data_IF_729753490481
#
_entry.id   IF_729753490481
#
_cell.length_a   1.000
_cell.length_b   1.000
_cell.length_c   1.000
_cell.angle_alpha   90.00
_cell.angle_beta   90.00
_cell.angle_gamma   90.00
#
_symmetry.space_group_name_H-M   'P 1'
#
loop_
_entity.id
_entity.type
_entity.pdbx_description
1 polymer ?
#
# COMPACT_ATOMS: atom_id res chain seq x y z
N UNK A 1 32.31 -25.50 -26.28
CA UNK A 1 33.02 -26.26 -25.25
C UNK A 1 33.69 -25.39 -24.32
N UNK A 2 32.80 -25.13 -22.92
CA UNK A 2 31.30 -25.04 -22.74
C UNK A 2 30.74 -23.94 -22.56
N UNK A 3 29.34 -23.90 -23.41
CA UNK A 3 28.32 -22.64 -23.47
C UNK A 3 28.25 -22.81 -21.50
N UNK A 4 28.36 -22.08 -20.55
CA UNK A 4 27.92 -21.06 -19.84
C UNK A 4 27.05 -20.17 -19.66
N UNK A 5 25.96 -20.20 -20.45
CA UNK A 5 25.33 -19.08 -20.38
C UNK A 5 24.55 -18.00 -19.34
N UNK A 6 25.15 -17.32 -18.54
CA UNK A 6 25.16 -16.23 -17.53
C UNK A 6 23.47 -16.24 -17.62
N UNK A 7 22.91 -17.08 -16.83
CA UNK A 7 21.58 -16.62 -16.45
C UNK A 7 21.67 -14.83 -16.31
N UNK A 8 21.17 -13.69 -16.61
CA UNK A 8 20.46 -12.85 -16.84
C UNK A 8 19.46 -12.86 -15.96
N UNK A 9 19.25 -12.21 -14.77
CA UNK A 9 18.18 -12.30 -14.08
C UNK A 9 17.72 -10.88 -14.48
N UNK A 10 16.30 -11.42 -14.99
CA UNK A 10 14.92 -10.86 -15.65
C UNK A 10 14.35 -10.19 -14.57
N UNK A 11 13.59 -9.13 -14.75
CA UNK A 11 12.91 -8.27 -13.92
C UNK A 11 11.77 -9.36 -13.46
N UNK A 12 11.48 -9.82 -13.66
CA UNK A 12 10.21 -11.20 -13.77
C UNK A 12 10.40 -12.28 -12.54
N UNK A 13 12.32 -12.30 -12.53
CA UNK A 13 12.20 -13.21 -11.42
C UNK A 13 12.45 -12.41 -10.26
N UNK A 14 12.20 -11.79 -10.29
CA UNK A 14 12.72 -10.46 -8.74
C UNK A 14 11.53 -10.08 -8.31
N UNK A 15 10.32 -10.14 -9.31
CA UNK A 15 9.17 -10.11 -8.48
C UNK A 15 8.31 -11.53 -7.71
N UNK A 16 8.23 -12.52 -8.86
CA UNK A 16 8.18 -13.97 -8.33
C UNK A 16 9.20 -13.68 -6.85
N UNK A 17 10.42 -13.89 -6.64
CA UNK A 17 10.92 -13.72 -5.08
C UNK A 17 10.40 -13.10 -4.19
N UNK A 18 9.89 -11.67 -4.65
CA UNK A 18 9.36 -10.91 -3.57
C UNK A 18 7.74 -11.46 -3.18
N UNK A 19 7.73 -11.84 -3.79
CA UNK A 19 6.51 -12.85 -3.07
C UNK A 19 5.98 -13.84 -2.39
N UNK A 20 7.28 -14.51 -2.22
CA UNK A 20 8.34 -15.48 -0.84
C UNK A 20 8.32 -15.14 0.25
N UNK A 21 8.95 -13.68 -0.07
CA UNK A 21 9.29 -13.54 1.20
C UNK A 21 8.44 -12.80 1.95
N UNK A 22 8.38 -13.26 3.56
CA UNK A 22 7.59 -12.71 4.71
C UNK A 22 8.16 -12.23 5.84
N UNK A 23 7.92 -11.32 6.45
CA UNK A 23 8.17 -10.95 7.76
C UNK A 23 7.31 -10.84 8.49
N UNK A 24 7.35 -11.16 9.52
CA UNK A 24 6.15 -11.38 10.34
C UNK A 24 6.29 -10.83 11.62
N UNK A 25 5.89 -9.86 12.42
CA UNK A 25 6.52 -9.38 13.69
C UNK A 25 6.34 -10.47 14.33
N UNK A 26 6.17 -10.90 15.42
CA UNK A 26 5.59 -11.91 16.25
C UNK A 26 5.43 -11.52 17.75
N UNK A 27 6.14 -10.43 18.23
CA UNK A 27 6.17 -9.92 19.52
C UNK A 27 6.80 -8.57 19.24
N UNK A 28 7.04 -7.84 20.46
CA UNK A 28 7.72 -6.22 20.44
C UNK A 28 9.31 -6.37 20.28
N UNK A 29 9.68 -7.34 20.33
CA UNK A 29 11.34 -8.00 20.01
C UNK A 29 11.54 -8.94 19.18
N UNK A 30 10.57 -9.68 18.43
CA UNK A 30 11.11 -10.73 17.75
C UNK A 30 10.20 -10.46 15.97
N UNK A 31 11.00 -11.09 15.48
CA UNK A 31 10.15 -10.99 13.98
C UNK A 31 10.90 -12.37 13.44
N UNK A 32 9.87 -13.18 12.75
CA UNK A 32 9.85 -13.86 11.73
C UNK A 32 10.08 -14.10 10.85
N UNK A 33 11.00 -14.59 10.08
CA UNK A 33 11.64 -14.24 8.41
C UNK A 33 10.91 -15.51 7.83
N UNK A 34 10.06 -16.36 6.92
CA UNK A 34 9.80 -16.81 5.96
C UNK A 34 9.94 -17.05 4.50
N UNK A 35 10.45 -17.86 3.91
CA UNK A 35 10.93 -18.05 2.41
C UNK A 35 10.13 -18.94 2.21
N UNK A 36 8.87 -18.64 0.99
CA UNK A 36 8.44 -19.92 0.56
C UNK A 36 9.11 -21.13 -0.33
N UNK A 37 8.91 -22.46 -0.59
CA UNK A 37 9.48 -22.94 -1.59
C UNK A 37 9.92 -22.68 -2.76
N UNK A 38 8.84 -21.61 -3.38
CA UNK A 38 9.24 -21.00 -4.87
C UNK A 38 10.22 -19.88 -4.45
N UNK A 39 10.80 -19.07 -3.41
CA UNK A 39 11.79 -18.16 -3.59
C UNK A 39 13.43 -19.06 -3.20
N UNK A 40 13.00 -20.31 -3.39
CA UNK A 40 14.21 -21.22 -3.49
C UNK A 40 14.34 -21.91 -4.98
N UNK A 41 13.52 -21.09 -5.38
CA UNK A 41 13.53 -22.03 -7.18
C UNK A 41 15.41 -21.82 -7.81
N UNK A 42 15.27 -20.57 -7.31
CA UNK A 42 17.06 -20.41 -8.42
C UNK A 42 17.71 -20.33 -6.93
N UNK A 43 17.78 -20.29 -5.25
CA UNK A 43 19.00 -19.91 -4.69
C UNK A 43 18.71 -21.39 -3.60
N UNK A 44 19.76 -21.75 -3.15
CA UNK A 44 19.72 -22.65 -2.06
C UNK A 44 19.73 -22.02 -0.67
N UNK A 45 20.17 -21.00 -0.41
CA UNK A 45 20.22 -20.46 1.02
C UNK A 45 20.36 -18.63 0.48
N UNK A 46 19.91 -17.71 1.41
CA UNK A 46 19.94 -16.32 1.80
C UNK A 46 20.86 -15.84 2.49
N UNK A 47 21.43 -14.87 2.66
CA UNK A 47 22.44 -14.21 4.04
C UNK A 47 21.10 -13.52 4.03
N UNK A 48 21.61 -13.14 5.35
CA UNK A 48 20.26 -12.67 5.50
C UNK A 48 21.16 -11.07 6.95
N UNK A 49 20.90 -9.86 6.74
CA UNK A 49 21.13 -9.12 8.05
C UNK A 49 20.00 -7.79 8.06
N UNK A 50 20.49 -7.75 8.97
CA UNK A 50 19.02 -6.40 9.35
C UNK A 50 20.31 -5.37 10.33
N UNK A 51 19.69 -3.89 10.57
CA UNK A 51 20.23 -2.55 10.72
C UNK A 51 18.85 -2.11 11.62
N UNK A 52 19.23 -0.70 12.10
CA UNK A 52 18.32 0.39 12.46
C UNK A 52 18.60 1.16 11.65
N UNK A 53 17.25 2.17 11.82
CA UNK A 53 17.28 3.27 10.22
C UNK A 53 18.25 4.26 10.87
N UNK A 54 18.56 4.27 12.10
CA UNK A 54 19.23 5.01 12.71
C UNK A 54 21.06 4.91 12.50
N UNK A 55 21.07 3.39 11.60
CA UNK A 55 22.56 2.92 11.81
C UNK A 55 22.82 2.19 10.60
N UNK A 56 22.50 3.00 9.45
CA UNK A 56 22.81 2.44 8.39
C UNK A 56 23.56 1.35 7.37
N UNK A 57 24.97 2.14 8.21
CA UNK A 57 26.31 1.50 7.68
C UNK A 57 26.53 0.27 8.92
N UNK A 58 25.94 -0.08 10.06
CA UNK A 58 26.01 -1.28 10.58
C UNK A 58 25.12 -2.25 10.76
N UNK A 59 25.27 -3.11 9.62
CA UNK A 59 24.78 -3.78 9.40
C UNK A 59 25.32 -5.62 10.74
N UNK A 60 24.17 -6.22 11.00
CA UNK A 60 24.09 -7.02 11.90
C UNK A 60 23.76 -8.53 11.06
N UNK A 61 24.74 -9.46 10.79
CA UNK A 61 24.38 -10.68 9.94
C UNK A 61 24.02 -11.49 10.74
N UNK A 62 22.75 -12.41 10.45
CA UNK A 62 22.03 -13.20 11.27
C UNK A 62 22.67 -14.67 10.30
N UNK A 63 21.87 -16.15 10.76
CA UNK A 63 22.41 -17.25 10.43
C UNK A 63 21.41 -17.15 8.83
N UNK A 64 22.43 -17.81 7.92
CA UNK A 64 21.42 -18.46 6.70
C UNK A 64 20.42 -18.65 6.57
N UNK A 65 19.58 -18.29 5.83
CA UNK A 65 17.65 -19.21 5.80
C UNK A 65 18.36 -20.38 4.78
N UNK A 66 17.89 -21.66 4.60
CA UNK A 66 18.21 -22.29 3.78
C UNK A 66 16.96 -23.10 3.34
N UNK A 67 17.00 -23.57 1.97
CA UNK A 67 15.83 -24.78 2.03
C UNK A 67 15.47 -25.58 2.90
N UNK A 68 16.48 -26.07 3.31
CA UNK A 68 16.40 -27.20 4.46
C UNK A 68 15.46 -26.26 5.96
N UNK A 69 15.71 -25.17 5.95
CA UNK A 69 15.26 -24.58 7.02
C UNK A 69 14.99 -23.20 6.54
N UNK A 70 13.38 -22.95 6.11
CA UNK A 70 12.80 -21.74 5.41
C UNK A 70 12.91 -21.15 6.28
N UNK A 71 12.67 -20.84 7.44
CA UNK A 71 12.35 -20.03 8.89
C UNK A 71 13.60 -19.16 9.89
N UNK A 72 13.45 -18.33 10.11
CA UNK A 72 14.45 -17.66 10.88
C UNK A 72 13.67 -16.58 11.74
N UNK A 73 13.93 -16.70 13.05
CA UNK A 73 13.36 -16.00 14.31
C UNK A 73 15.18 -15.20 14.20
N UNK A 74 14.31 -13.56 14.61
CA UNK A 74 15.22 -12.39 14.97
C UNK A 74 14.84 -12.27 16.21
N UNK A 75 15.27 -12.41 17.46
CA UNK A 75 14.94 -12.18 18.64
C UNK A 75 16.09 -11.11 18.98
N UNK A 76 15.44 -10.19 20.74
CA UNK A 76 16.24 -9.22 20.86
C UNK A 76 16.23 -8.04 20.51
N UNK A 77 15.08 -7.67 19.10
CA UNK A 77 15.06 -6.27 18.86
C UNK A 77 14.21 -5.61 19.88
N UNK A 78 14.94 -3.76 19.42
CA UNK A 78 14.71 -2.89 20.80
C UNK A 78 13.14 -2.65 19.87
N UNK A 79 12.32 -2.30 21.65
CA UNK A 79 10.76 -2.16 20.64
C UNK A 79 10.72 -0.76 20.36
N UNK A 80 9.54 -0.18 19.82
CA UNK A 80 9.60 0.82 19.25
C UNK A 80 10.49 1.50 18.22
N UNK A 81 10.98 0.40 17.66
CA UNK A 81 12.37 0.90 16.88
C UNK A 81 12.19 0.59 15.08
N UNK A 82 12.55 1.41 14.43
CA UNK A 82 12.28 1.01 12.97
C UNK A 82 13.79 -0.08 12.31
N UNK A 83 13.44 -1.10 11.60
CA UNK A 83 14.55 -2.00 11.65
C UNK A 83 14.47 -1.77 9.92
N UNK A 84 15.33 -2.14 9.27
CA UNK A 84 16.18 -2.57 7.72
C UNK A 84 16.46 -3.82 7.71
N UNK A 85 16.14 -4.57 6.64
CA UNK A 85 16.03 -6.34 6.65
C UNK A 85 16.92 -6.20 5.43
N UNK A 86 18.10 -7.07 5.13
CA UNK A 86 18.56 -6.71 3.66
C UNK A 86 19.27 -8.94 3.32
N UNK A 87 18.10 -8.75 2.37
CA UNK A 87 18.13 -10.37 2.02
C UNK A 87 19.20 -10.46 0.35
N UNK A 88 20.46 -11.16 0.76
CA UNK A 88 21.32 -11.53 -0.35
C UNK A 88 21.24 -12.96 -0.74
N UNK A 89 20.83 -13.55 -2.49
CA UNK A 89 20.70 -14.57 -2.70
C UNK A 89 22.04 -15.66 -2.81
N UNK A 90 22.59 -16.53 -2.25
CA UNK A 90 23.61 -17.09 -2.36
C UNK A 90 23.44 -18.47 -3.25
N UNK A 91 24.15 -18.00 -4.62
CA UNK A 91 24.17 -19.35 -5.84
C UNK A 91 24.39 -20.62 -5.45
N UNK A 92 23.94 -21.48 -6.18
CA UNK A 92 24.32 -23.10 -5.32
C UNK A 92 25.70 -23.29 -5.98
N UNK A 93 26.99 -23.42 -5.18
CA UNK A 93 28.01 -24.24 -5.40
C UNK A 93 28.83 -23.32 -5.61
N UNK A 94 28.94 -21.60 -5.18
CA UNK A 94 29.73 -20.65 -5.57
C UNK A 94 30.11 -20.44 -4.39
N UNK A 95 31.13 -21.29 -3.38
CA UNK A 95 31.98 -20.84 -2.47
C UNK A 95 32.80 -20.00 -2.64
N UNK A 96 31.99 -18.39 -2.47
CA UNK A 96 33.05 -17.32 -2.89
C UNK A 96 34.03 -16.89 -1.44
N UNK A 97 35.26 -17.70 -1.62
CA UNK A 97 36.23 -17.24 -0.92
C UNK A 97 37.17 -16.04 -0.63
N UNK A 98 36.43 -15.38 -1.59
CA UNK A 98 37.26 -13.90 -2.35
C UNK A 98 36.14 -12.74 -2.01
N UNK A 99 36.39 -11.65 -1.19
CA UNK A 99 36.14 -10.46 -0.93
C UNK A 99 35.81 -9.01 -2.45
N UNK A 100 36.21 -9.95 -3.72
CA UNK A 100 36.23 -8.78 -4.39
C UNK A 100 34.98 -8.73 -5.26
N UNK A 101 33.81 -7.59 -5.00
CA UNK A 101 33.42 -7.40 -5.63
C UNK A 101 32.44 -6.92 -6.93
N UNK A 102 32.07 -8.33 -6.78
CA UNK A 102 30.65 -8.89 -7.62
C UNK A 102 29.36 -8.18 -6.82
N UNK A 103 28.71 -7.43 -7.60
CA UNK A 103 27.31 -6.55 -7.23
C UNK A 103 26.33 -7.08 -6.85
N UNK A 104 26.24 -8.21 -6.33
CA UNK A 104 25.26 -9.11 -5.80
C UNK A 104 23.96 -8.13 -5.53
N UNK A 105 22.68 -8.39 -5.92
CA UNK A 105 21.78 -7.80 -6.04
C UNK A 105 21.25 -8.10 -4.54
N UNK A 106 20.54 -7.31 -3.57
CA UNK A 106 20.35 -7.47 -2.48
C UNK A 106 18.67 -6.55 -2.20
N UNK A 107 17.75 -7.36 -1.63
CA UNK A 107 16.58 -6.89 -1.54
C UNK A 107 16.37 -6.24 0.04
N UNK A 108 16.02 -5.23 -0.12
CA UNK A 108 15.94 -4.39 1.67
C UNK A 108 14.15 -3.57 1.68
N UNK A 109 14.03 -4.84 2.91
CA UNK A 109 12.83 -4.49 3.28
C UNK A 109 12.88 -3.41 4.65
N UNK A 110 11.76 -2.79 4.89
CA UNK A 110 11.81 -1.94 6.17
C UNK A 110 9.97 -2.58 7.16
N UNK A 111 10.97 -2.90 8.52
CA UNK A 111 9.95 -3.38 9.34
C UNK A 111 10.32 -2.52 10.27
N UNK A 112 8.66 -2.23 11.30
CA UNK A 112 8.89 -1.03 12.20
C UNK A 112 8.19 -1.71 13.71
N UNK A 113 8.97 -2.08 14.41
CA UNK A 113 8.43 -2.66 15.84
C UNK A 113 7.05 -2.12 16.42
N UNK A 114 6.39 -2.79 16.79
CA UNK A 114 5.36 -2.26 17.94
C UNK A 114 5.86 -2.10 19.09
N UNK A 115 5.52 -0.59 19.46
CA UNK A 115 5.57 -0.36 21.33
C UNK A 115 5.01 -1.60 21.97
N UNK A 116 4.13 -2.49 21.96
CA UNK A 116 3.65 -3.40 22.69
C UNK A 116 2.92 -4.24 21.94
N UNK A 117 3.70 -5.68 21.66
CA UNK A 117 2.53 -7.06 20.82
C UNK A 117 2.61 -7.82 22.58
N UNK A 118 1.55 -7.55 22.87
CA UNK A 118 1.35 -8.71 24.25
C UNK A 118 1.13 -10.01 23.54
N UNK A 119 1.99 -10.10 22.78
CA UNK A 119 1.35 -12.01 22.85
C UNK A 119 1.61 -12.91 24.02
N UNK A 120 1.31 -13.48 24.57
CA UNK A 120 1.39 -13.93 26.14
C UNK A 120 1.39 -15.15 25.67
N UNK A 121 2.47 -15.94 25.42
CA UNK A 121 2.82 -17.22 25.65
C UNK A 121 3.01 -17.77 27.19
N UNK A 122 1.95 -18.79 27.38
CA UNK A 122 2.46 -19.53 28.59
C UNK A 122 2.71 -21.06 28.40
N UNK A 123 3.87 -21.20 28.45
CA UNK A 123 4.48 -22.62 28.78
C UNK A 123 3.95 -24.10 29.11
N UNK A 124 2.86 -24.30 28.81
CA UNK A 124 2.08 -25.16 30.02
C UNK A 124 2.37 -26.59 29.24
N UNK A 125 2.92 -27.60 29.75
CA UNK A 125 2.97 -28.99 28.71
C UNK A 125 1.47 -29.49 28.98
N UNK A 126 1.11 -29.41 27.55
CA UNK A 126 -0.32 -29.94 27.41
C UNK A 126 0.17 -30.43 25.33
N UNK A 127 -0.51 -31.93 25.32
CA UNK A 127 -0.94 -32.31 23.82
C UNK A 127 -0.43 -31.34 23.38
N UNK A 128 0.16 -31.32 22.08
CA UNK A 128 0.40 -30.21 21.48
C UNK A 128 -0.83 -29.84 20.21
N UNK A 129 -1.65 -28.92 20.74
CA UNK A 129 -3.07 -28.64 19.71
C UNK A 129 -1.92 -27.97 18.82
N UNK A 130 -2.30 -27.62 17.37
CA UNK A 130 -2.17 -27.09 16.69
C UNK A 130 -1.90 -25.11 17.07
N UNK A 131 -1.03 -24.38 16.33
CA UNK A 131 -1.31 -23.08 16.73
C UNK A 131 -2.53 -22.31 16.32
N UNK A 132 -2.43 -21.44 17.16
CA UNK A 132 -3.74 -20.94 16.49
C UNK A 132 -4.19 -20.01 15.78
N UNK A 133 -5.38 -19.81 14.67
CA UNK A 133 -5.14 -19.24 13.73
C UNK A 133 -5.04 -17.83 13.46
N UNK A 134 -4.21 -17.28 12.78
CA UNK A 134 -3.89 -16.02 13.12
C UNK A 134 -4.78 -15.29 12.56
N UNK A 135 -4.73 -13.74 12.32
CA UNK A 135 -5.50 -12.78 11.60
C UNK A 135 -5.00 -11.61 11.37
N UNK A 136 -4.86 -11.07 10.13
CA UNK A 136 -4.73 -9.95 9.92
C UNK A 136 -5.72 -8.36 9.36
N UNK A 137 -5.57 -7.61 10.00
CA UNK A 137 -6.81 -6.12 9.73
C UNK A 137 -6.15 -4.93 9.13
N UNK A 138 -6.66 -5.21 8.44
CA UNK A 138 -6.34 -3.83 7.07
C UNK A 138 -7.68 -2.79 7.38
N UNK A 139 -6.90 -1.38 7.11
CA UNK A 139 -7.85 -0.24 6.71
C UNK A 139 -8.28 -0.23 5.93
N UNK A 140 -9.52 -0.79 5.25
CA UNK A 140 -9.89 -0.57 3.83
C UNK A 140 -10.75 0.96 3.31
N UNK A 141 -11.27 1.65 4.44
CA UNK A 141 -11.44 3.22 4.25
C UNK A 141 -11.29 3.86 5.78
N UNK A 142 -11.99 5.10 5.89
CA UNK A 142 -11.62 5.90 6.86
C UNK A 142 -12.80 5.50 8.64
N UNK A 143 -13.93 4.65 7.85
CA UNK A 143 -14.54 3.93 8.50
C UNK A 143 -14.93 2.42 8.68
N UNK A 144 -14.19 1.74 7.83
CA UNK A 144 -14.11 0.10 7.71
C UNK A 144 -12.23 -0.14 7.77
N UNK A 145 -12.64 -1.77 8.23
CA UNK A 145 -11.75 -2.60 8.23
C UNK A 145 -12.09 -3.56 7.59
N UNK A 146 -11.00 -4.52 6.63
CA UNK A 146 -11.19 -6.03 6.33
C UNK A 146 -10.52 -6.79 7.63
N UNK A 147 -10.98 -7.78 7.89
CA UNK A 147 -10.18 -8.72 8.96
C UNK A 147 -10.09 -9.82 8.44
N UNK A 148 -9.14 -10.60 8.15
CA UNK A 148 -8.89 -11.79 7.35
C UNK A 148 -8.14 -12.99 7.97
N UNK A 149 -8.35 -14.27 8.01
CA UNK A 149 -7.81 -15.23 8.75
C UNK A 149 -6.67 -15.59 7.75
N UNK A 150 -5.50 -15.76 8.37
CA UNK A 150 -4.25 -16.01 8.00
C UNK A 150 -4.76 -17.64 7.77
N UNK A 151 -4.73 -18.44 6.84
CA UNK A 151 -4.81 -19.68 6.88
C UNK A 151 -3.44 -20.52 6.54
N UNK A 152 -2.51 -21.05 7.04
CA UNK A 152 -1.57 -21.47 6.88
C UNK A 152 -1.44 -22.85 5.97
N UNK A 153 -0.79 -23.08 4.67
CA UNK A 153 -0.63 -23.98 3.65
C UNK A 153 -0.58 -24.89 3.83
N UNK A 154 0.10 -24.93 5.20
CA UNK A 154 0.04 -26.32 5.23
C UNK A 154 -1.26 -27.24 5.33
N UNK A 155 -1.49 -28.01 5.05
CA UNK A 155 -3.12 -28.53 4.58
C UNK A 155 -3.85 -29.38 5.92
N UNK A 156 -3.41 -29.24 6.75
CA UNK A 156 -3.59 -30.03 8.32
C UNK A 156 -4.13 -29.11 8.97
N UNK A 157 -4.38 -27.81 8.85
CA UNK A 157 -4.77 -27.02 9.49
C UNK A 157 -6.86 -26.39 8.90
N UNK A 158 -7.52 -27.49 9.25
CA UNK A 158 -8.99 -27.22 8.51
C UNK A 158 -9.38 -26.33 9.40
N UNK A 159 -10.21 -24.87 8.94
CA UNK A 159 -10.35 -23.80 9.39
C UNK A 159 -12.23 -24.22 9.76
N UNK A 160 -12.47 -25.50 10.57
CA UNK A 160 -13.83 -25.80 10.62
C UNK A 160 -14.35 -25.38 11.56
N UNK A 161 -13.59 -24.07 12.42
CA UNK A 161 -14.14 -23.33 13.44
C UNK A 161 -14.56 -22.30 13.26
N UNK A 162 -15.91 -21.71 14.22
CA UNK A 162 -16.46 -20.20 13.76
C UNK A 162 -16.33 -19.37 14.68
N UNK A 163 -15.76 -18.39 14.10
CA UNK A 163 -15.26 -17.40 14.98
C UNK A 163 -16.22 -15.96 15.00
N UNK A 164 -16.27 -15.45 16.53
CA UNK A 164 -17.02 -14.03 16.86
C UNK A 164 -16.25 -12.98 16.53
N UNK A 165 -16.36 -11.65 15.93
CA UNK A 165 -15.44 -10.73 16.12
C UNK A 165 -16.66 -10.01 16.80
N UNK A 166 -15.57 -8.66 17.41
CA UNK A 166 -16.15 -8.12 18.68
C UNK A 166 -15.11 -6.58 18.28
N UNK A 167 -15.41 -5.96 19.00
CA UNK A 167 -14.84 -4.27 18.51
C UNK A 167 -15.12 -3.82 19.97
N UNK A 168 -14.63 -3.02 20.39
CA UNK A 168 -14.35 -1.73 21.82
C UNK A 168 -13.91 -0.42 20.98
N UNK A 169 -14.71 0.46 21.27
CA UNK A 169 -14.45 1.94 20.84
C UNK A 169 -13.24 2.40 22.53
N UNK A 170 -12.53 2.72 22.14
CA UNK A 170 -11.26 3.28 23.24
C UNK A 170 -11.90 4.29 24.43
N UNK A 171 -13.11 4.89 23.84
CA UNK A 171 -13.02 6.68 24.05
C UNK A 171 -14.23 6.00 25.39
N UNK A 172 -15.35 5.49 25.50
CA UNK A 172 -16.07 5.72 26.47
C UNK A 172 -17.14 4.44 27.31
N UNK A 173 -16.72 3.26 26.55
CA UNK A 173 -17.24 2.31 27.81
C UNK A 173 -16.17 0.96 27.33
N UNK A 174 -15.61 0.14 28.51
CA UNK A 174 -15.12 -1.03 28.30
C UNK A 174 -15.75 -2.37 27.91
N UNK A 175 -17.52 -2.02 26.92
CA UNK A 175 -18.15 -2.74 26.40
C UNK A 175 -17.80 -3.39 24.92
N UNK A 176 -17.17 -5.00 24.96
CA UNK A 176 -17.02 -5.21 23.75
C UNK A 176 -18.69 -5.36 22.88
N UNK A 177 -18.62 -4.72 21.73
CA UNK A 177 -19.60 -5.23 20.51
C UNK A 177 -19.41 -6.76 19.82
N UNK A 178 -19.88 -6.87 19.71
CA UNK A 178 -20.33 -8.42 18.54
C UNK A 178 -20.50 -7.58 17.68
N UNK A 179 -19.98 -7.08 16.12
CA UNK A 179 -19.77 -7.36 15.17
C UNK A 179 -19.70 -7.99 13.90
N UNK A 180 -19.54 -9.00 13.69
CA UNK A 180 -19.40 -9.54 12.43
C UNK A 180 -18.79 -11.76 13.22
N UNK A 181 -19.29 -11.98 12.46
CA UNK A 181 -18.53 -13.50 12.70
C UNK A 181 -18.58 -14.37 11.27
N UNK A 182 -17.18 -14.99 11.20
CA UNK A 182 -16.20 -15.05 10.15
C UNK A 182 -16.41 -17.10 10.38
N UNK A 183 -16.48 -18.05 9.58
CA UNK A 183 -16.89 -19.44 9.43
C UNK A 183 -15.48 -20.10 8.23
N UNK A 184 -15.26 -21.28 8.01
CA UNK A 184 -14.51 -21.78 6.73
C UNK A 184 -15.00 -21.07 5.20
N UNK A 185 -16.27 -20.91 5.06
CA UNK A 185 -16.78 -20.20 4.02
C UNK A 185 -16.46 -18.35 3.62
N UNK A 186 -16.48 -17.85 4.82
CA UNK A 186 -15.67 -16.69 5.26
C UNK A 186 -15.04 -15.87 5.69
N UNK A 187 -13.81 -16.60 5.18
CA UNK A 187 -12.49 -16.47 5.76
C UNK A 187 -11.66 -14.49 5.52
N UNK A 188 -12.95 -13.95 5.77
CA UNK A 188 -12.37 -12.46 5.65
C UNK A 188 -13.58 -11.89 5.48
N UNK A 189 -13.93 -10.68 6.22
CA UNK A 189 -15.14 -10.10 6.75
C UNK A 189 -14.54 -8.27 6.70
N UNK A 190 -15.41 -7.89 6.19
CA UNK A 190 -15.28 -5.73 6.43
C UNK A 190 -16.41 -5.79 7.31
N UNK A 191 -16.09 -4.99 8.56
CA UNK A 191 -16.78 -4.17 9.53
C UNK A 191 -16.89 -2.57 8.74
N UNK A 192 -18.00 -2.63 8.78
CA UNK A 192 -18.06 -0.64 8.84
C UNK A 192 -18.81 -0.08 9.38
N UNK A 193 -18.86 1.55 8.74
CA UNK A 193 -19.72 2.31 9.86
C UNK A 193 -18.72 2.57 11.30
N UNK A 194 -17.61 2.33 10.75
CA UNK A 194 -16.76 2.82 12.49
C UNK A 194 -16.51 4.35 12.47
N UNK A 195 -16.42 4.99 13.68
CA UNK A 195 -16.28 6.22 13.81
C UNK A 195 -14.94 6.74 13.19
N UNK A 196 -14.78 7.67 12.02
CA UNK A 196 -13.07 8.48 11.95
C UNK A 196 -12.62 8.65 13.05
N UNK A 197 -11.19 8.65 13.14
CA UNK A 197 -10.51 8.69 13.78
C UNK A 197 -10.33 8.81 15.27
N UNK A 198 -11.35 7.49 15.07
CA UNK A 198 -11.26 6.69 16.99
C UNK A 198 -10.40 5.26 16.56
N UNK A 199 -9.33 4.95 18.01
CA UNK A 199 -9.20 3.97 18.23
C UNK A 199 -10.03 2.95 18.51
N UNK A 200 -10.31 1.29 17.52
CA UNK A 200 -10.74 0.17 18.16
C UNK A 200 -9.65 -0.49 18.61
N UNK A 201 -10.43 -1.23 19.24
CA UNK A 201 -9.67 -2.59 19.82
C UNK A 201 -10.49 -3.86 19.04
N UNK A 202 -10.11 -4.78 18.30
CA UNK A 202 -10.92 -5.82 17.45
C UNK A 202 -10.31 -7.54 18.77
N UNK A 203 -11.51 -8.39 19.15
CA UNK A 203 -11.42 -9.51 19.65
C UNK A 203 -11.75 -10.18 18.54
N UNK A 204 -10.94 -11.42 18.77
CA UNK A 204 -11.75 -12.64 17.26
C UNK A 204 -11.49 -13.96 18.76
N UNK A 205 -12.88 -14.16 18.77
CA UNK A 205 -13.56 -15.41 19.37
C UNK A 205 -13.98 -16.52 19.33
N UNK A 206 -13.38 -18.36 19.45
CA UNK A 206 -13.84 -18.88 18.37
C UNK A 206 -15.10 -19.51 19.43
N UNK A 207 -16.59 -19.87 18.84
CA UNK A 207 -16.89 -19.65 19.57
C UNK A 207 -17.64 -21.10 20.00
N UNK A 208 -16.11 -22.65 19.92
CA UNK A 208 -16.06 -24.17 20.69
C UNK A 208 -15.60 -23.65 21.97
N UNK A 209 -15.03 -22.45 21.70
CA UNK A 209 -14.15 -22.31 23.10
C UNK A 209 -14.95 -21.40 24.26
N UNK A 210 -15.05 -22.06 25.44
CA UNK A 210 -15.75 -20.99 26.52
C UNK A 210 -15.42 -19.29 26.64
N UNK A 211 -16.19 -18.37 26.67
CA UNK A 211 -15.92 -17.14 26.38
C UNK A 211 -15.38 -16.75 28.10
N UNK A 212 -14.59 -16.95 28.81
CA UNK A 212 -14.52 -17.04 30.21
C UNK A 212 -12.78 -17.34 29.71
N UNK A 213 -12.44 -17.94 28.58
CA UNK A 213 -10.95 -17.92 28.79
C UNK A 213 -10.60 -16.78 28.13
N UNK A 214 -9.69 -15.68 28.86
CA UNK A 214 -8.86 -15.06 27.92
C UNK A 214 -7.54 -15.02 27.37
N UNK A 215 -7.35 -16.47 27.16
CA UNK A 215 -6.03 -16.82 26.59
C UNK A 215 -6.95 -17.86 25.10
N UNK A 216 -7.92 -17.61 24.58
CA UNK A 216 -8.42 -17.67 23.25
C UNK A 216 -8.87 -16.28 22.19
N UNK A 217 -8.53 -15.01 22.62
CA UNK A 217 -9.12 -14.22 21.87
C UNK A 217 -7.65 -13.82 21.53
N UNK A 218 -7.49 -13.11 20.24
CA UNK A 218 -6.66 -12.92 19.62
C UNK A 218 -7.36 -11.21 19.61
N UNK A 219 -6.29 -10.25 20.16
CA UNK A 219 -6.99 -8.95 20.49
C UNK A 219 -5.57 -8.27 19.99
N UNK A 220 -6.53 -6.93 19.03
CA UNK A 220 -5.31 -6.13 17.88
C UNK A 220 -5.79 -4.66 18.33
N UNK A 221 -4.93 -3.64 18.80
CA UNK A 221 -6.07 -2.29 18.79
C UNK A 221 -5.35 -1.40 17.32
N UNK A 222 -6.22 -0.62 16.68
CA UNK A 222 -6.61 -0.39 15.46
C UNK A 222 -7.18 0.91 15.68
N UNK A 223 -6.05 2.07 15.28
CA UNK A 223 -6.10 3.36 15.29
C UNK A 223 -6.88 3.93 13.70
N UNK A 224 -7.80 4.51 13.18
CA UNK A 224 -7.75 4.87 12.17
C UNK A 224 -7.52 6.44 11.66
N UNK A 225 -6.87 6.21 10.81
CA UNK A 225 -6.16 7.87 10.23
C UNK A 225 -7.48 8.57 9.77
N UNK A 226 -7.38 9.80 9.48
CA UNK A 226 -8.54 10.23 9.17
C UNK A 226 -8.62 9.91 7.38
N UNK A 227 -9.53 10.53 6.52
CA UNK A 227 -9.99 10.41 5.35
C UNK A 227 -8.95 10.87 4.60
N UNK A 228 -8.63 11.92 4.76
CA UNK A 228 -7.71 13.04 3.96
C UNK A 228 -5.82 12.35 4.58
N UNK A 229 -5.59 11.51 5.66
CA UNK A 229 -4.27 10.88 6.11
C UNK A 229 -4.15 9.55 5.65
N UNK A 230 -5.08 9.10 5.44
CA UNK A 230 -5.57 7.77 4.75
C UNK A 230 -4.89 8.37 3.07
N UNK A 231 -6.08 8.93 2.65
CA UNK A 231 -5.61 9.30 1.01
C UNK A 231 -3.98 9.65 0.91
N UNK A 232 -3.80 10.76 2.45
CA UNK A 232 -2.45 11.45 2.38
C UNK A 232 -1.36 9.99 1.60
N UNK A 233 -1.40 8.82 2.88
CA UNK A 233 -0.62 7.90 2.50
C UNK A 233 -0.66 7.15 1.21
N UNK A 234 -1.68 7.55 0.94
CA UNK A 234 -1.50 6.66 -0.54
C UNK A 234 -0.88 7.17 -1.49
N UNK A 235 -1.07 8.78 -1.50
CA UNK A 235 -0.42 9.38 -2.40
C UNK A 235 0.81 9.33 -2.50
N UNK A 236 1.88 9.09 -1.06
CA UNK A 236 3.16 9.30 -0.93
C UNK A 236 3.66 8.08 -1.52
N UNK A 237 2.46 7.11 -1.19
CA UNK A 237 3.00 5.25 -1.78
C UNK A 237 3.06 5.40 -3.42
N UNK A 238 2.38 5.99 -3.84
CA UNK A 238 2.34 6.09 -5.41
C UNK A 238 3.44 7.06 -6.15
N UNK A 239 3.86 8.28 -5.43
CA UNK A 239 4.81 8.75 -5.61
C UNK A 239 6.21 8.74 -5.61
N UNK A 240 6.25 7.80 -4.40
CA UNK A 240 7.64 6.75 -4.28
C UNK A 240 8.02 5.79 -5.24
N UNK A 241 6.78 4.96 -5.69
CA UNK A 241 6.91 4.00 -6.74
C UNK A 241 7.23 5.27 -7.83
N UNK A 242 6.22 5.53 -8.30
CA UNK A 242 6.50 6.64 -9.34
C UNK A 242 8.12 7.05 -9.85
N UNK A 243 8.45 7.69 -8.68
CA UNK A 243 10.06 8.56 -8.51
C UNK A 243 10.99 6.64 -8.70
N UNK A 244 10.79 5.73 -7.88
CA UNK A 244 11.38 4.32 -8.41
C UNK A 244 11.34 3.87 -10.04
N UNK A 245 10.54 4.35 -10.80
CA UNK A 245 10.37 3.83 -12.20
C UNK A 245 9.72 2.48 -11.84
N UNK A 246 8.86 2.11 -10.51
CA UNK A 246 8.42 0.59 -10.67
C UNK A 246 6.99 0.90 -11.43
N UNK A 247 6.25 -0.50 -11.53
CA UNK A 247 5.09 -0.49 -11.90
C UNK A 247 4.63 -0.81 -10.78
N UNK A 248 3.41 -0.18 -10.59
CA UNK A 248 2.78 -0.18 -9.20
C UNK A 248 2.21 -1.33 -9.83
N UNK A 249 2.00 -2.64 -8.93
CA UNK A 249 1.75 -4.31 -8.47
C UNK A 249 0.75 -3.94 -7.66
N UNK A 250 0.90 -2.88 -6.79
CA UNK A 250 -0.86 -3.03 -5.62
C UNK A 250 -1.61 -2.64 -6.71
N UNK A 251 -2.95 -2.37 -6.64
CA UNK A 251 -3.89 -1.87 -7.21
C UNK A 251 -4.44 -0.58 -5.94
N UNK A 252 -3.67 -0.14 -6.30
CA UNK A 252 -4.18 1.97 -5.96
C UNK A 252 -5.32 1.93 -6.35
N UNK A 253 -6.09 1.43 -7.39
CA UNK A 253 -7.26 1.61 -8.15
C UNK A 253 -8.65 1.04 -6.99
N UNK A 254 -8.28 -0.02 -6.24
CA UNK A 254 -8.97 -0.09 -4.84
C UNK A 254 -9.34 0.80 -3.92
N UNK A 255 -8.29 0.86 -3.19
CA UNK A 255 -8.06 2.31 -1.89
C UNK A 255 -8.73 3.32 -2.16
N UNK A 256 -7.90 4.02 -3.44
CA UNK A 256 -8.15 5.17 -3.91
C UNK A 256 -9.66 5.38 -4.61
N UNK A 257 -9.94 4.77 -5.53
CA UNK A 257 -11.18 4.53 -6.23
C UNK A 257 -11.99 4.35 -4.87
N UNK A 258 -12.39 3.53 -3.74
CA UNK A 258 -13.30 2.83 -2.85
C UNK A 258 -13.02 4.77 -1.95
N UNK A 259 -11.87 5.35 -1.63
CA UNK A 259 -12.15 6.42 -0.90
C UNK A 259 -12.72 7.74 -1.64
N UNK A 260 -12.31 7.44 -3.06
CA UNK A 260 -12.91 8.16 -4.25
C UNK A 260 -14.50 8.13 -3.88
N UNK A 261 -14.91 6.84 -4.45
CA UNK A 261 -16.00 5.98 -4.48
C UNK A 261 -17.11 7.01 -3.31
N UNK A 262 -16.73 6.85 -1.77
CA UNK A 262 -17.37 7.25 -0.33
C UNK A 262 -17.34 8.92 -0.40
N UNK A 263 -16.27 9.55 -1.12
CA UNK A 263 -16.23 10.81 -1.27
C UNK A 263 -17.68 11.54 -2.57
N UNK A 264 -17.22 10.21 -3.64
CA UNK A 264 -18.68 10.20 -4.62
C UNK A 264 -19.99 10.01 -4.25
N UNK A 265 -19.88 9.26 -3.60
CA UNK A 265 -21.55 8.86 -2.59
C UNK A 265 -21.87 9.95 -1.68
N UNK A 266 -21.05 10.88 -1.47
CA UNK A 266 -21.95 12.39 -0.32
C UNK A 266 -22.23 13.11 -1.28
N UNK A 267 -23.68 12.96 -1.01
CA UNK A 267 -24.81 13.67 -1.49
C UNK A 267 -24.75 14.89 -1.42
N UNK A 268 -23.82 15.58 -0.08
CA UNK A 268 -23.43 17.23 0.60
C UNK A 268 -22.79 17.77 -0.70
N UNK A 269 -22.04 17.03 -1.61
CA UNK A 269 -21.05 17.94 -2.02
C UNK A 269 -21.65 18.70 -3.61
N UNK A 270 -21.28 19.66 -3.44
CA UNK A 270 -22.50 20.66 -4.08
C UNK A 270 -21.44 20.69 -5.40
N UNK A 271 -21.69 20.43 -6.74
CA UNK A 271 -20.67 20.70 -7.85
C UNK A 271 -20.99 22.51 -8.31
N UNK A 272 -19.48 22.72 -8.11
CA UNK A 272 -18.86 23.94 -8.45
C UNK A 272 -19.12 24.16 -10.08
N UNK A 273 -20.53 24.21 -10.69
CA UNK A 273 -20.77 24.65 -12.15
C UNK A 273 -20.11 25.97 -13.02
N UNK A 274 -19.15 26.78 -12.39
CA UNK A 274 -18.63 27.70 -12.47
C UNK A 274 -17.54 27.32 -13.68
N UNK A 275 -16.59 26.60 -12.99
CA UNK A 275 -15.45 25.54 -13.29
C UNK A 275 -15.90 24.54 -14.20
N UNK A 276 -16.61 23.96 -14.64
CA UNK A 276 -16.77 22.68 -15.32
C UNK A 276 -16.15 21.70 -14.50
N UNK A 277 -15.76 21.70 -12.92
CA UNK A 277 -15.12 20.54 -12.64
C UNK A 277 -16.04 20.85 -11.03
N UNK A 278 -16.64 19.43 -10.11
CA UNK A 278 -16.83 19.24 -9.14
C UNK A 278 -15.16 18.82 -7.69
N UNK A 279 -15.17 19.90 -7.19
CA UNK A 279 -14.50 20.18 -5.93
C UNK A 279 -14.68 19.90 -4.91
N UNK A 280 -14.11 18.21 -4.71
CA UNK A 280 -14.59 17.12 -3.90
C UNK A 280 -13.67 17.25 -2.52
N UNK A 281 -12.82 17.68 -2.20
CA UNK A 281 -11.95 18.03 -1.20
C UNK A 281 -11.17 19.46 -1.26
N UNK A 282 -11.31 20.47 -0.16
CA UNK A 282 -9.98 21.27 -0.22
C UNK A 282 -9.31 21.06 1.32
N UNK A 283 -8.07 20.90 1.30
CA UNK A 283 -7.43 21.36 2.26
C UNK A 283 -6.41 21.97 2.09
N UNK A 284 -5.48 23.05 2.53
CA UNK A 284 -4.57 23.59 2.59
C UNK A 284 -3.34 23.06 1.30
N UNK A 285 -3.28 21.95 2.06
CA UNK A 285 -2.38 20.91 1.38
C UNK A 285 -3.07 19.35 0.05
N UNK A 286 -3.88 19.41 -0.25
CA UNK A 286 -4.84 18.59 -0.87
C UNK A 286 -5.85 18.99 -1.18
N UNK A 287 -5.80 19.08 -2.99
CA UNK A 287 -6.92 19.34 -3.62
C UNK A 287 -7.78 18.37 -4.04
N UNK A 288 -8.76 17.56 -4.30
CA UNK A 288 -9.57 16.54 -5.52
C UNK A 288 -10.62 17.55 -6.37
N UNK A 289 -9.91 17.18 -7.84
CA UNK A 289 -11.15 17.84 -8.87
C UNK A 289 -11.89 16.28 -9.60
N UNK A 290 -12.80 16.63 -10.18
CA UNK A 290 -13.90 15.59 -10.82
C UNK A 290 -13.80 16.44 -12.22
N UNK A 291 -13.68 15.48 -13.00
CA UNK A 291 -14.07 15.74 -14.51
C UNK A 291 -15.22 15.99 -14.61
N UNK A 292 -15.51 17.00 -16.46
CA UNK A 292 -16.79 17.79 -16.21
C UNK A 292 -18.23 16.36 -16.26
N UNK A 293 -19.05 16.74 -15.39
CA UNK A 293 -19.90 15.87 -15.33
C UNK A 293 -20.64 15.04 -16.78
N UNK A 294 -20.87 16.27 -17.22
CA UNK A 294 -21.69 16.23 -19.48
C UNK A 294 -20.81 15.16 -19.97
N UNK A 295 -18.96 15.13 -19.66
CA UNK A 295 -18.45 14.07 -20.31
C UNK A 295 -18.59 12.73 -19.71
N UNK A 296 -18.98 12.58 -17.99
CA UNK A 296 -19.53 11.35 -17.74
C UNK A 296 -20.66 11.00 -18.34
N UNK A 297 -21.29 12.04 -18.49
CA UNK A 297 -22.80 11.38 -19.04
C UNK A 297 -22.98 10.97 -20.22
N UNK A 298 -22.17 11.52 -21.33
CA UNK A 298 -21.98 11.10 -22.83
C UNK A 298 -22.36 10.18 -22.89
N UNK A 299 -21.25 9.25 -22.18
CA UNK A 299 -20.99 8.28 -22.71
C UNK A 299 -21.75 6.95 -21.92
N UNK A 300 -22.90 7.34 -21.36
CA UNK A 300 -23.57 5.51 -20.74
C UNK A 300 -24.66 5.60 -22.29
N UNK A 301 -24.03 5.66 -23.42
CA UNK A 301 -24.86 5.30 -24.47
C UNK A 301 -23.93 4.78 -25.29
N UNK A 302 -22.54 4.10 -25.31
CA UNK A 302 -21.79 3.78 -25.91
C UNK A 302 -21.27 2.82 -25.96
N UNK A 303 -21.60 1.80 -26.35
CA UNK A 303 -21.51 -0.19 -26.40
C UNK A 303 -19.94 -0.66 -26.17
N UNK A 304 -19.76 -1.37 -24.76
CA UNK A 304 -19.50 -1.67 -23.31
C UNK A 304 -18.30 -2.29 -23.42
N UNK A 305 -17.55 -2.71 -25.01
CA UNK A 305 -16.46 -3.67 -25.59
C UNK A 305 -15.03 -3.13 -25.12
N UNK A 306 -14.66 -2.61 -24.74
CA UNK A 306 -13.32 -1.44 -24.32
C UNK A 306 -13.30 -1.79 -23.17
N UNK A 307 -12.03 -2.61 -22.07
CA UNK A 307 -11.80 -2.69 -20.72
C UNK A 307 -11.31 -1.64 -20.45
N UNK A 308 -10.21 -0.50 -20.97
CA UNK A 308 -9.90 0.27 -20.74
C UNK A 308 -10.92 1.67 -20.52
N UNK A 309 -11.98 1.84 -21.48
CA UNK A 309 -13.13 2.79 -21.18
C UNK A 309 -14.26 2.47 -19.56
N UNK A 310 -13.62 1.46 -19.01
CA UNK A 310 -13.86 1.28 -17.86
C UNK A 310 -13.37 2.39 -16.83
N UNK A 311 -12.07 2.06 -16.72
CA UNK A 311 -11.47 3.16 -15.80
C UNK A 311 -11.51 4.42 -15.84
N UNK A 312 -11.65 5.47 -14.63
CA UNK A 312 -11.70 6.52 -15.20
C UNK A 312 -10.44 6.80 -15.01
N UNK A 313 -9.74 7.73 -15.55
CA UNK A 313 -8.33 8.23 -15.60
C UNK A 313 -7.93 9.03 -14.51
N UNK A 314 -6.23 9.18 -13.84
CA UNK A 314 -6.04 9.79 -13.16
C UNK A 314 -5.17 10.85 -13.51
N UNK A 315 -4.85 11.53 -12.76
CA UNK A 315 -4.07 13.26 -13.10
C UNK A 315 -3.74 13.32 -11.66
N UNK A 316 -2.60 13.01 -11.21
CA UNK A 316 -1.83 13.76 -9.99
C UNK A 316 -0.77 14.25 -10.14
N UNK A 317 -0.64 15.33 -9.25
CA UNK A 317 0.16 16.43 -9.01
C UNK A 317 0.64 16.61 -7.69
N UNK A 318 1.90 16.46 -7.82
CA UNK A 318 2.44 17.05 -6.53
C UNK A 318 2.99 18.64 -6.84
N UNK A 319 2.43 19.72 -6.34
CA UNK A 319 2.87 20.89 -6.59
C UNK A 319 3.77 21.36 -5.79
N UNK A 320 5.08 21.80 -5.38
CA UNK A 320 5.84 22.49 -4.95
C UNK A 320 6.03 23.75 -4.38
N UNK A 321 5.03 23.99 -2.91
CA UNK A 321 5.67 25.39 -2.42
C UNK A 321 7.07 25.96 -2.50
N UNK A 322 6.97 27.22 -3.38
CA UNK A 322 8.53 27.76 -3.20
C UNK A 322 8.37 28.68 -2.13
N UNK A 323 9.20 28.89 -0.98
CA UNK A 323 9.14 29.95 0.00
C UNK A 323 9.37 31.53 -0.39
N UNK A 324 9.16 31.75 -1.69
CA UNK A 324 9.79 33.00 -2.06
C UNK A 324 8.70 33.35 -3.28
N UNK A 325 7.80 32.78 -3.54
CA UNK A 325 6.44 33.76 -4.46
C UNK A 325 5.14 33.02 -3.74
N UNK A 326 4.39 34.74 -3.80
CA UNK A 326 3.19 34.16 -3.08
C UNK A 326 2.33 33.59 -4.50
N UNK A 327 2.49 31.80 -4.00
CA UNK A 327 2.55 31.16 -5.30
C UNK A 327 0.50 30.91 -5.50
N UNK A 328 0.75 31.24 -7.15
CA UNK A 328 -1.07 31.21 -7.09
C UNK A 328 -1.37 29.70 -7.06
N UNK A 329 -2.56 29.14 -6.69
CA UNK A 329 -3.11 27.95 -6.75
C UNK A 329 -3.03 27.55 -7.87
N UNK A 330 -2.77 26.19 -8.03
CA UNK A 330 -3.23 25.26 -9.09
C UNK A 330 -4.12 25.32 -9.86
N UNK A 331 -4.63 25.69 -10.72
CA UNK A 331 -5.97 26.08 -11.41
C UNK A 331 -6.84 24.68 -12.22
N UNK A 332 -8.04 24.07 -11.56
CA UNK A 332 -8.16 22.92 -12.86
C UNK A 332 -9.78 23.87 -13.02
N UNK A 333 -9.72 23.89 -14.54
CA UNK A 333 -10.90 24.52 -15.23
C UNK A 333 -11.39 23.66 -16.52
N UNK A 334 -12.67 23.65 -17.08
CA UNK A 334 -12.96 23.11 -18.01
C UNK A 334 -12.50 24.20 -19.15
N UNK A 335 -11.72 24.12 -20.38
CA UNK A 335 -12.18 25.01 -21.64
C UNK A 335 -12.09 24.00 -22.76
N UNK A 336 -13.27 24.48 -23.63
CA UNK A 336 -13.57 24.09 -25.01
C UNK A 336 -13.53 22.30 -25.43
N UNK A 337 -14.16 21.67 -23.97
CA UNK A 337 -13.96 20.13 -24.21
C UNK A 337 -12.71 19.75 -23.59
N UNK A 338 -11.96 20.45 -22.84
CA UNK A 338 -10.42 20.39 -22.38
C UNK A 338 -10.04 20.15 -20.99
N UNK A 339 -9.37 19.83 -20.27
CA UNK A 339 -9.36 20.27 -18.77
C UNK A 339 -7.82 20.63 -18.87
N UNK A 340 -7.90 21.47 -18.14
CA UNK A 340 -6.69 23.25 -18.44
C UNK A 340 -6.58 22.96 -16.86
N UNK A 341 -5.40 22.49 -16.37
CA UNK A 341 -4.58 22.55 -15.62
C UNK A 341 -3.51 23.25 -15.20
N UNK A 342 -3.30 24.76 -14.80
CA UNK A 342 -2.89 25.58 -15.00
C UNK A 342 -1.82 25.99 -13.46
N UNK A 343 -0.88 26.76 -13.12
CA UNK A 343 0.27 27.10 -12.26
C UNK A 343 0.90 25.59 -11.66
N UNK A 344 1.10 24.98 -12.63
CA UNK A 344 1.86 23.55 -12.07
C UNK A 344 3.09 23.86 -11.54
N UNK A 345 3.64 24.39 -10.28
CA UNK A 345 5.38 23.85 -10.36
C UNK A 345 5.52 22.45 -9.56
N UNK A 346 5.57 21.37 -9.93
CA UNK A 346 6.19 20.22 -9.32
C UNK A 346 5.74 18.89 -10.42
N UNK A 347 6.27 17.74 -9.67
CA UNK A 347 5.61 16.57 -10.53
C UNK A 347 3.83 16.04 -10.69
N UNK A 348 4.05 15.79 -12.07
CA UNK A 348 2.58 15.41 -12.49
C UNK A 348 2.47 14.00 -12.85
N UNK A 349 2.01 12.67 -12.64
CA UNK A 349 1.79 11.31 -12.90
C UNK A 349 0.27 11.11 -13.39
N UNK A 350 0.16 10.98 -14.78
CA UNK A 350 -1.05 10.48 -15.62
C UNK A 350 -1.57 8.96 -15.26
N UNK A 351 -2.07 8.50 -15.43
CA UNK A 351 -2.67 7.34 -14.96
C UNK A 351 -3.71 7.00 -16.06
N UNK A 352 -3.94 5.14 -16.19
CA UNK A 352 -4.74 5.06 -16.96
C UNK A 352 -5.86 5.73 -17.67
N UNK A 353 -5.12 6.69 -18.60
CA UNK A 353 -6.03 7.41 -19.39
C UNK A 353 -5.54 6.99 -20.97
N UNK A 354 -6.43 7.18 -22.10
CA UNK A 354 -6.60 7.21 -23.44
C UNK A 354 -6.63 8.67 -23.99
N UNK A 355 -5.59 9.80 -23.65
CA UNK A 355 -5.70 11.26 -23.82
C UNK A 355 -4.87 12.13 -24.26
N UNK A 356 -4.85 12.51 -25.33
CA UNK A 356 -4.03 14.06 -26.02
C UNK A 356 -3.15 14.79 -24.71
N UNK A 357 -2.25 15.28 -24.38
CA UNK A 357 -1.74 16.20 -22.99
C UNK A 357 -1.00 17.05 -23.93
N UNK A 358 -1.21 18.28 -24.29
CA UNK A 358 -0.93 19.57 -23.98
C UNK A 358 0.35 20.15 -23.19
N UNK A 359 1.39 20.16 -23.20
CA UNK A 359 2.19 20.65 -22.18
C UNK A 359 2.43 21.66 -22.93
N UNK A 360 2.20 23.22 -21.85
CA UNK A 360 2.91 24.73 -22.14
C UNK A 360 3.72 24.95 -21.11
N UNK A 361 5.37 25.24 -20.94
CA UNK A 361 5.84 25.88 -20.19
C UNK A 361 5.71 27.34 -20.30
N UNK A 362 5.40 28.20 -18.91
CA UNK A 362 4.69 29.65 -19.35
C UNK A 362 6.11 30.37 -19.36
N UNK A 363 6.69 30.34 -18.92
CA UNK A 363 8.43 31.01 -19.21
C UNK A 363 8.90 31.27 -20.18
N UNK A 364 9.04 29.84 -20.90
CA UNK A 364 9.82 30.23 -22.34
C UNK A 364 8.60 29.63 -23.67
N UNK A 365 7.63 29.37 -23.61
CA UNK A 365 6.18 29.44 -24.42
C UNK A 365 6.81 27.96 -25.25
N UNK A 366 7.47 27.36 -24.65
CA UNK A 366 7.40 25.77 -25.50
C UNK A 366 6.91 25.22 -25.37
N UNK A 367 6.11 24.28 -26.35
CA UNK A 367 4.72 23.31 -26.03
C UNK A 367 4.85 21.66 -26.58
N UNK A 368 4.85 20.61 -25.88
CA UNK A 368 4.78 19.45 -25.68
C UNK A 368 3.49 18.73 -26.26
N UNK A 369 3.78 18.34 -27.45
CA UNK A 369 2.14 17.69 -27.55
C UNK A 369 2.50 16.03 -27.42
N UNK A 370 1.62 15.39 -26.60
CA UNK A 370 1.73 13.93 -26.37
C UNK A 370 0.64 13.42 -26.70
N UNK A 371 0.71 12.09 -26.91
CA UNK A 371 -0.86 11.37 -27.23
C UNK A 371 -0.28 10.13 -25.93
N UNK A 372 -0.99 9.78 -25.17
CA UNK A 372 -1.08 9.32 -23.65
C UNK A 372 -2.21 7.52 -23.80
N UNK A 373 -1.59 6.64 -23.44
CA UNK A 373 -2.05 5.18 -23.84
C UNK A 373 -1.21 4.95 -22.21
N UNK A 374 -2.47 4.82 -20.71
CA UNK A 374 -1.53 3.74 -20.12
C UNK A 374 -1.33 4.95 -19.01
N UNK A 375 0.41 5.24 -18.95
CA UNK A 375 1.08 6.07 -17.83
C UNK A 375 2.08 7.08 -18.33
N UNK A 376 2.06 7.93 -17.49
CA UNK A 376 2.63 8.88 -17.99
C UNK A 376 3.59 9.82 -16.44
N UNK A 377 5.00 9.89 -16.45
CA UNK A 377 5.39 10.66 -15.45
C UNK A 377 6.68 12.28 -15.72
N UNK A 378 6.07 13.04 -15.11
CA UNK A 378 6.79 14.18 -15.63
C UNK A 378 7.08 14.63 -14.58
N UNK A 379 8.63 15.12 -14.20
CA UNK A 379 9.12 15.27 -13.16
C UNK A 379 9.13 16.88 -13.19
N UNK A 380 9.08 17.96 -12.05
CA UNK A 380 9.64 18.90 -12.02
C UNK A 380 8.95 19.86 -13.14
N UNK A 381 8.22 19.88 -13.82
CA UNK A 381 6.86 20.63 -14.72
C UNK A 381 6.58 21.76 -14.21
N UNK A 382 6.96 22.99 -15.41
CA UNK A 382 6.62 24.22 -14.85
C UNK A 382 5.64 25.03 -15.77
N UNK A 383 4.61 25.16 -15.30
CA UNK A 383 2.95 25.58 -16.59
C UNK A 383 1.93 25.17 -16.61
N UNK A 384 1.31 24.76 -17.78
CA UNK A 384 -0.01 24.41 -18.02
C UNK A 384 -0.12 23.32 -18.52
N UNK A 385 -0.82 22.45 -18.14
CA UNK A 385 -1.08 21.11 -18.86
C UNK A 385 -2.75 20.73 -19.29
N UNK A 386 -2.31 20.94 -20.61
CA UNK A 386 -4.05 20.48 -21.13
C UNK A 386 -4.36 19.14 -21.88
N UNK A 387 -5.34 18.54 -20.87
CA UNK A 387 -5.80 17.30 -21.16
C UNK A 387 -7.14 17.18 -22.19
N UNK A 388 -6.77 16.39 -23.50
CA UNK A 388 -7.95 16.75 -24.26
C UNK A 388 -9.11 15.72 -23.77
N UNK A 389 -10.46 16.17 -23.77
CA UNK A 389 -11.42 15.27 -23.20
C UNK A 389 -11.40 14.46 -22.14
N UNK A 390 -10.57 15.07 -20.95
CA UNK A 390 -10.21 14.03 -20.34
C UNK A 390 -11.42 13.59 -19.06
N UNK A 391 -11.44 12.51 -18.77
CA UNK A 391 -12.91 11.68 -17.86
C UNK A 391 -12.18 11.25 -16.59
N UNK A 392 -12.20 11.75 -15.74
CA UNK A 392 -10.79 11.53 -15.03
C UNK A 392 -11.31 12.27 -13.64
N UNK A 393 -9.70 12.08 -12.54
CA UNK A 393 -9.84 12.48 -11.31
C UNK A 393 -8.40 13.44 -11.49
N UNK A 394 -8.64 14.68 -10.84
CA UNK A 394 -7.55 15.55 -10.56
C UNK A 394 -7.06 15.41 -9.01
N UNK A 395 -5.74 14.99 -8.58
CA UNK A 395 -5.47 14.87 -7.45
C UNK A 395 -4.41 15.94 -7.33
N UNK A 396 -4.51 17.59 -6.46
CA UNK A 396 -3.50 18.02 -6.40
C UNK A 396 -2.69 18.27 -4.82
N UNK A 397 -2.26 18.02 -4.36
CA UNK A 397 -1.31 17.60 -3.55
C UNK A 397 0.11 19.09 -2.88
N UNK A 398 -0.21 19.80 -2.35
CA UNK A 398 0.79 21.22 -2.47
C UNK A 398 1.71 20.55 -1.08
N UNK A 399 3.09 20.52 -1.70
CA UNK A 399 4.11 20.23 -0.46
C UNK A 399 4.93 21.37 -0.28
N UNK A 400 5.44 21.40 0.45
CA UNK A 400 6.81 22.23 1.19
C UNK A 400 7.74 22.17 0.43
N UNK A 401 8.16 22.78 -0.71
CA UNK A 401 9.47 22.11 -1.07
C UNK A 401 10.59 21.52 0.26
N UNK A 402 11.44 20.47 0.13
CA UNK A 402 12.32 20.03 1.32
C UNK A 402 13.60 21.16 1.24
#
# INVERSE_FOLDING_TARGET
KDDAESELLTVHNVTEWLSSLRLVPTSSNTVDVEISEEGFKAYDQYKVEYTTINQLDQWQQMPNITRGSPHLTIDDLEQDTDYKFRFTPLLRGITTSNESGSSQLSLVLDVKMPSSCKTRFITGEAKARAPPPQFAIHQTDATSVLIEAIVSSDKSATFEDVFDVYSMKETDDDEWTKVATMDKDHLSITIKNLEENTAYTFKIHNQKLPLSEEQTNIIQQFKFETASGYLENVVKGVMRTAAGHQVLEIPVNVSLNEVIREIFLDETLVPNEQYGFDTLALTNDLQLFRGPKQLMLQELEVDETCELSKTDGEIIIHNYRRAQREQQPVIVREENGNTRIGNIDGDVIVRNVVTDVLLTNEETRNQLSMNIVGQAFLRGFQGILIASKFKGIIVVKNVNKP
#
